data_IF_221954159798
#
_entry.id   IF_221954159798
#
_cell.length_a   1.000
_cell.length_b   1.000
_cell.length_c   1.000
_cell.angle_alpha   90.00
_cell.angle_beta   90.00
_cell.angle_gamma   90.00
#
_symmetry.space_group_name_H-M   'P 1'
#
loop_
_entity.id
_entity.type
_entity.pdbx_description
1 polymer ?
#
# COMPACT_ATOMS: atom_id res chain seq x y z
N UNK A 1 -12.49 40.91 -0.58
CA UNK A 1 -11.21 41.28 -0.74
C UNK A 1 -10.43 40.70 0.25
N UNK A 2 -10.37 39.85 -0.47
CA UNK A 2 -10.22 38.44 0.17
C UNK A 2 -8.69 38.05 0.96
N UNK A 3 -8.51 38.32 2.31
CA UNK A 3 -7.36 37.88 2.68
C UNK A 3 -7.15 36.42 3.17
N UNK A 4 -6.10 35.34 2.15
CA UNK A 4 -5.91 34.14 2.47
C UNK A 4 -5.17 33.80 3.88
N UNK A 5 -5.24 33.57 4.77
CA UNK A 5 -4.11 32.89 5.89
C UNK A 5 -4.10 31.68 5.09
N UNK A 6 -2.91 31.79 4.73
CA UNK A 6 -1.87 30.30 4.74
C UNK A 6 -1.72 29.76 5.77
N UNK A 7 -2.34 28.62 6.61
CA UNK A 7 -1.82 28.01 7.62
C UNK A 7 -0.98 26.80 7.49
N UNK A 8 0.38 27.41 8.06
CA UNK A 8 1.53 26.59 7.81
C UNK A 8 1.21 24.94 7.85
N UNK A 9 1.52 24.33 7.22
CA UNK A 9 1.68 22.65 8.23
C UNK A 9 2.45 22.38 8.53
N UNK A 10 2.65 21.70 9.53
CA UNK A 10 3.77 21.24 10.28
C UNK A 10 4.59 19.83 9.57
N UNK A 11 6.04 20.23 9.65
CA UNK A 11 6.75 19.34 9.23
C UNK A 11 7.03 18.38 10.28
N UNK A 12 7.00 17.12 10.55
CA UNK A 12 7.35 16.27 11.54
C UNK A 12 7.11 14.78 10.56
N UNK A 13 7.89 14.14 10.03
CA UNK A 13 7.56 12.79 9.96
C UNK A 13 7.70 11.16 10.84
N UNK A 14 6.44 11.31 11.57
CA UNK A 14 5.87 10.41 12.39
C UNK A 14 4.87 9.44 12.05
N UNK A 15 5.16 8.55 10.99
CA UNK A 15 4.03 7.74 10.58
C UNK A 15 3.97 6.91 12.09
N UNK A 16 3.01 6.57 12.65
CA UNK A 16 2.65 5.74 13.56
C UNK A 16 1.98 4.79 12.57
N UNK A 17 3.49 3.38 13.18
CA UNK A 17 3.58 1.92 13.15
C UNK A 17 3.05 1.35 13.79
N UNK A 18 1.79 0.53 13.66
CA UNK A 18 0.60 0.13 14.44
C UNK A 18 1.37 -1.70 14.14
N UNK A 19 1.92 -1.84 15.38
CA UNK A 19 2.89 -2.95 16.15
C UNK A 19 2.35 -4.19 16.12
N UNK A 20 2.81 -5.19 15.80
CA UNK A 20 2.96 -7.31 15.97
C UNK A 20 4.56 -7.55 16.07
N UNK A 21 4.48 -8.12 17.63
CA UNK A 21 5.55 -8.78 17.93
C UNK A 21 5.26 -10.35 18.28
N UNK A 22 6.08 -11.04 17.05
CA UNK A 22 5.75 -12.55 17.18
C UNK A 22 7.20 -13.56 17.47
N UNK A 23 7.27 -14.13 18.55
CA UNK A 23 8.02 -15.09 19.04
C UNK A 23 8.46 -16.84 18.56
N UNK A 24 9.01 -17.00 17.81
CA UNK A 24 8.81 -18.46 17.40
C UNK A 24 10.57 -18.80 17.53
N UNK A 25 10.54 -20.60 17.43
CA UNK A 25 12.27 -21.11 17.38
C UNK A 25 12.39 -22.54 16.68
N UNK A 26 13.26 -21.98 15.87
CA UNK A 26 14.18 -23.33 15.34
C UNK A 26 13.50 -23.94 13.96
N UNK A 27 14.42 -24.77 13.12
CA UNK A 27 15.84 -24.55 12.33
C UNK A 27 15.67 -24.98 10.70
N UNK A 28 14.65 -25.23 10.61
CA UNK A 28 13.71 -25.20 9.19
C UNK A 28 13.70 -23.63 8.68
N UNK A 29 12.84 -23.07 9.93
CA UNK A 29 12.85 -21.79 9.74
C UNK A 29 14.52 -20.74 8.89
N UNK A 30 15.52 -21.49 8.92
CA UNK A 30 16.45 -20.10 8.61
C UNK A 30 15.89 -20.34 6.84
N UNK A 31 15.31 -21.16 6.27
CA UNK A 31 15.04 -21.22 4.53
C UNK A 31 13.48 -20.22 4.54
N UNK A 32 12.97 -20.54 5.41
CA UNK A 32 11.10 -20.13 5.46
C UNK A 32 11.23 -18.81 6.11
N UNK A 33 12.61 -18.19 6.90
CA UNK A 33 12.40 -16.99 7.49
C UNK A 33 13.30 -15.97 6.41
N UNK A 34 14.06 -16.65 5.78
CA UNK A 34 15.17 -15.78 5.02
C UNK A 34 13.68 -15.76 3.62
N UNK A 35 12.92 -16.70 3.05
CA UNK A 35 11.98 -16.77 2.52
C UNK A 35 10.94 -15.27 2.50
N UNK A 36 10.23 -15.46 3.98
CA UNK A 36 9.47 -14.47 4.74
C UNK A 36 9.96 -13.17 4.33
N UNK A 37 10.83 -12.87 5.09
CA UNK A 37 12.38 -11.96 5.16
C UNK A 37 12.50 -11.01 3.71
N UNK A 38 12.54 -12.01 2.93
CA UNK A 38 12.81 -11.71 1.55
C UNK A 38 11.01 -10.46 1.17
N UNK A 39 10.56 -11.52 0.88
CA UNK A 39 8.88 -11.36 1.14
C UNK A 39 8.74 -9.90 1.87
N UNK A 40 8.42 -9.69 3.23
CA UNK A 40 8.65 -8.56 4.22
C UNK A 40 9.74 -7.02 3.37
N UNK A 41 10.89 -7.71 3.52
CA UNK A 41 11.58 -6.34 2.95
C UNK A 41 11.13 -5.82 1.29
N UNK A 42 10.56 -6.89 0.34
CA UNK A 42 10.00 -6.01 -1.15
C UNK A 42 8.65 -5.58 -0.69
N UNK A 43 8.05 -6.09 0.25
CA UNK A 43 6.61 -5.56 0.72
C UNK A 43 6.59 -4.50 1.39
N UNK A 44 7.67 -4.22 1.81
CA UNK A 44 8.05 -2.49 2.63
C UNK A 44 8.62 -1.95 2.07
N UNK A 45 9.44 -2.16 0.80
CA UNK A 45 10.15 -1.05 -0.32
C UNK A 45 8.86 -0.93 -1.38
N UNK A 46 7.92 -1.70 -1.52
CA UNK A 46 6.86 -1.54 -2.73
C UNK A 46 5.48 -0.45 -1.66
N UNK A 47 5.35 -0.61 -0.62
CA UNK A 47 4.43 0.00 0.03
C UNK A 47 5.10 1.69 0.15
N UNK A 48 6.16 1.54 0.58
CA UNK A 48 6.94 2.99 0.88
C UNK A 48 7.07 3.79 -0.58
N UNK A 49 7.17 3.16 -2.06
CA UNK A 49 7.11 3.83 -3.40
C UNK A 49 6.05 4.06 -3.67
N UNK A 50 4.82 3.69 -3.41
CA UNK A 50 3.69 3.41 -3.59
C UNK A 50 2.63 4.74 -2.48
N UNK A 51 3.55 5.23 -0.80
CA UNK A 51 3.51 6.24 -0.40
C UNK A 51 3.63 7.10 -1.04
N UNK A 52 5.21 7.36 -1.58
CA UNK A 52 5.39 8.39 -2.39
C UNK A 52 4.84 8.85 -3.66
N UNK A 53 4.25 7.82 -4.07
CA UNK A 53 3.55 8.21 -5.66
C UNK A 53 2.14 8.59 -5.18
N UNK A 54 2.03 8.29 -4.11
CA UNK A 54 0.27 8.62 -3.65
C UNK A 54 0.28 9.73 -3.52
N UNK A 55 1.40 10.09 -2.86
CA UNK A 55 2.01 11.92 -2.32
C UNK A 55 2.20 12.58 -3.49
N UNK A 56 3.24 12.15 -4.68
CA UNK A 56 2.90 12.95 -5.95
C UNK A 56 2.28 13.14 -6.40
N UNK A 57 0.89 12.51 -6.68
CA UNK A 57 -0.32 12.61 -6.91
C UNK A 57 -1.21 13.62 -6.33
N UNK A 58 -0.75 14.09 -5.30
CA UNK A 58 -1.45 14.86 -3.89
C UNK A 58 -2.85 14.35 -3.16
N UNK A 59 -2.38 13.10 -3.01
CA UNK A 59 -3.01 12.56 -1.66
C UNK A 59 -2.33 12.87 -0.79
N UNK A 60 -3.10 12.83 0.85
CA UNK A 60 -2.02 12.64 2.08
C UNK A 60 -2.72 11.29 2.49
N UNK A 61 -1.33 10.96 2.86
CA UNK A 61 -1.48 9.08 3.54
C UNK A 61 -2.27 9.09 5.29
N UNK A 62 -3.23 9.09 5.27
CA UNK A 62 -4.07 8.73 6.77
C UNK A 62 -3.61 7.23 7.64
N UNK A 63 -3.61 6.63 6.77
CA UNK A 63 -2.23 5.09 7.60
C UNK A 63 -1.77 4.76 6.73
N UNK A 64 -0.87 3.72 7.35
CA UNK A 64 -0.16 2.59 6.60
C UNK A 64 -0.59 1.09 7.18
N UNK A 65 -0.78 0.01 6.82
CA UNK A 65 -0.68 -1.25 7.19
C UNK A 65 -1.97 -1.32 8.33
N UNK A 66 -2.74 -0.45 8.11
CA UNK A 66 -4.55 -0.73 8.79
C UNK A 66 -4.87 -1.66 8.99
N UNK A 67 -5.15 -2.35 10.09
CA UNK A 67 -5.78 -3.20 10.70
C UNK A 67 -7.00 -3.00 11.60
N UNK A 68 -7.89 -3.86 11.74
CA UNK A 68 -9.05 -4.43 12.22
C UNK A 68 -9.71 -4.99 12.74
N UNK A 69 -9.70 -5.88 13.89
CA UNK A 69 -9.59 -7.38 13.68
C UNK A 69 -8.93 -8.24 12.69
N UNK A 70 -9.63 -8.79 11.73
CA UNK A 70 -8.97 -9.94 10.56
C UNK A 70 -8.89 -9.11 9.58
N UNK A 71 -9.22 -7.67 9.43
CA UNK A 71 -9.59 -7.29 8.19
C UNK A 71 -7.99 -6.17 8.34
N UNK A 72 -8.18 -5.91 6.75
CA UNK A 72 -6.64 -5.22 6.63
C UNK A 72 -6.51 -4.54 5.30
N UNK A 73 -5.88 -3.18 5.42
CA UNK A 73 -5.33 -2.81 3.88
C UNK A 73 -3.84 -1.98 3.90
N UNK A 74 -3.23 -1.92 2.76
CA UNK A 74 -1.98 -1.99 2.84
C UNK A 74 -1.99 0.50 3.22
N UNK A 75 -2.92 0.60 2.46
CA UNK A 75 -3.02 2.29 2.75
C UNK A 75 -3.83 2.94 2.73
N UNK A 76 -4.23 3.88 3.52
CA UNK A 76 -5.36 5.32 3.49
C UNK A 76 -4.81 5.79 3.10
N UNK A 77 -5.70 6.41 2.15
CA UNK A 77 -5.25 8.08 2.15
C UNK A 77 -6.04 8.84 1.25
N UNK A 78 -5.81 9.95 1.19
CA UNK A 78 -7.01 10.81 0.94
C UNK A 78 -6.67 11.86 0.51
N UNK A 79 -7.92 12.63 -0.72
CA UNK A 79 -7.60 13.70 -0.87
C UNK A 79 -8.96 14.56 -1.17
N UNK A 80 -8.93 15.96 -1.49
CA UNK A 80 -10.40 16.88 -1.28
C UNK A 80 -11.35 16.32 -1.59
N UNK A 81 -11.61 15.16 -2.17
CA UNK A 81 -13.23 13.78 -3.02
C UNK A 81 -13.12 12.93 -2.42
N UNK A 82 -12.06 12.16 -2.21
CA UNK A 82 -12.34 10.79 -1.84
C UNK A 82 -11.05 10.60 -1.07
N UNK A 83 -11.77 9.38 -0.05
CA UNK A 83 -10.73 8.60 0.78
C UNK A 83 -10.29 6.87 0.17
N UNK A 84 -8.76 6.35 0.25
CA UNK A 84 -8.92 5.51 -0.95
C UNK A 84 -8.50 4.70 0.30
N UNK A 85 -8.66 3.17 -0.51
CA UNK A 85 -8.49 2.00 0.36
C UNK A 85 -7.43 1.35 -0.48
N UNK A 86 -6.15 1.68 0.00
CA UNK A 86 -5.25 0.75 -1.34
C UNK A 86 -4.53 -0.19 -0.85
N UNK A 87 -4.72 -1.64 -1.82
CA UNK A 87 -3.44 -2.39 -1.69
C UNK A 87 -2.32 -2.48 -2.97
N UNK A 88 -1.41 -2.67 -1.89
CA UNK A 88 -0.19 -2.60 -2.72
C UNK A 88 0.55 -3.80 -3.22
N UNK A 89 0.65 -4.22 -4.70
CA UNK A 89 1.47 -5.47 -5.42
C UNK A 89 2.40 -5.50 -5.49
N UNK A 90 3.93 -5.75 -5.18
CA UNK A 90 5.17 -5.42 -4.97
C UNK A 90 5.75 -7.07 -6.41
N UNK A 91 6.33 -6.44 -6.93
CA UNK A 91 6.43 -7.50 -8.91
C UNK A 91 7.89 -7.06 -8.83
N UNK A 92 8.51 -8.00 -8.82
CA UNK A 92 9.87 -8.16 -8.91
C UNK A 92 10.48 -8.28 -10.38
N UNK A 93 10.95 -7.66 -10.85
CA UNK A 93 11.51 -7.34 -12.02
C UNK A 93 12.94 -8.00 -12.38
N UNK A 94 13.10 -9.30 -13.05
CA UNK A 94 14.06 -10.15 -12.82
C UNK A 94 14.89 -10.41 -14.69
N UNK A 95 15.40 -8.88 -15.25
CA UNK A 95 16.48 -9.18 -15.97
C UNK A 95 16.32 -9.72 -17.69
N UNK A 96 14.75 -10.01 -17.52
CA UNK A 96 14.12 -10.18 -18.82
C UNK A 96 12.62 -9.58 -19.01
N UNK A 97 12.02 -8.80 -19.60
CA UNK A 97 10.47 -8.80 -19.83
C UNK A 97 9.72 -9.84 -19.95
N UNK A 98 9.58 -10.21 -18.80
CA UNK A 98 8.69 -11.43 -18.54
C UNK A 98 7.36 -11.20 -19.46
N UNK A 99 7.19 -11.13 -20.41
CA UNK A 99 6.22 -11.22 -21.80
C UNK A 99 4.90 -12.31 -20.92
N UNK A 100 5.46 -12.86 -19.90
CA UNK A 100 4.75 -13.99 -19.00
C UNK A 100 4.01 -13.73 -17.90
N UNK A 101 2.44 -13.17 -18.17
CA UNK A 101 1.90 -13.07 -16.80
C UNK A 101 0.59 -12.10 -16.87
N UNK A 102 0.39 -11.51 -18.13
CA UNK A 102 -0.93 -10.57 -18.05
C UNK A 102 -2.02 -11.82 -18.22
N UNK A 103 -3.21 -11.84 -16.56
CA UNK A 103 -4.04 -11.78 -16.62
C UNK A 103 -4.30 -10.35 -15.91
N UNK A 104 -5.69 -9.89 -16.40
CA UNK A 104 -5.64 -8.53 -16.10
C UNK A 104 -5.93 -8.25 -14.07
N UNK A 105 -5.64 -7.56 -13.81
CA UNK A 105 -5.15 -7.60 -11.86
C UNK A 105 -6.60 -7.77 -11.39
N UNK A 106 -7.86 -8.54 -11.55
CA UNK A 106 -8.38 -8.52 -10.69
C UNK A 106 -7.97 -8.97 -9.50
N UNK A 107 -8.18 -8.29 -8.53
CA UNK A 107 -8.18 -8.35 -7.07
C UNK A 107 -9.20 -10.05 -7.04
N UNK A 108 -8.69 -10.74 -6.30
CA UNK A 108 -9.53 -12.37 -6.23
C UNK A 108 -10.47 -11.92 -5.37
N UNK A 109 -11.70 -12.45 -5.56
CA UNK A 109 -12.92 -12.11 -4.84
C UNK A 109 -12.70 -12.11 -3.44
N UNK A 110 -11.92 -13.52 -3.05
CA UNK A 110 -11.92 -13.08 -1.39
C UNK A 110 -10.84 -11.88 -1.08
N UNK A 111 -10.13 -11.21 -1.97
CA UNK A 111 -9.48 -10.37 -1.34
C UNK A 111 -10.27 -8.91 -1.68
N UNK A 112 -11.12 -8.80 -2.72
CA UNK A 112 -12.37 -7.76 -2.90
C UNK A 112 -12.75 -7.52 -1.78
N UNK A 113 -14.02 -8.74 -0.55
CA UNK A 113 -14.53 -9.20 0.13
C UNK A 113 -13.69 -8.26 1.31
N UNK A 114 -12.88 -8.74 1.62
CA UNK A 114 -11.77 -8.46 2.84
C UNK A 114 -11.50 -6.92 2.86
N UNK A 115 -11.19 -5.98 1.43
CA UNK A 115 -10.90 -5.13 1.75
C UNK A 115 -12.03 -4.37 1.79
N UNK A 116 -13.23 -4.52 1.07
CA UNK A 116 -14.32 -3.74 0.83
C UNK A 116 -14.89 -3.82 2.70
N UNK A 117 -14.96 -4.99 3.45
CA UNK A 117 -14.86 -5.20 4.58
C UNK A 117 -14.74 -4.28 5.46
N UNK A 118 -13.13 -4.54 5.04
CA UNK A 118 -12.12 -3.11 5.87
C UNK A 118 -12.42 -1.64 5.89
N UNK A 119 -12.63 -1.47 4.85
CA UNK A 119 -13.78 -0.07 3.95
C UNK A 119 -14.17 0.31 4.70
N UNK A 120 -15.38 -0.25 4.83
CA UNK A 120 -17.02 -0.36 5.60
C UNK A 120 -16.43 0.22 7.16
N UNK A 121 -15.70 -1.07 7.66
CA UNK A 121 -15.39 -0.54 9.68
C UNK A 121 -14.95 0.52 9.58
N UNK A 122 -13.68 0.86 9.17
CA UNK A 122 -13.15 2.67 8.67
C UNK A 122 -14.39 3.50 8.14
N UNK A 123 -14.88 2.83 7.66
CA UNK A 123 -15.94 4.29 7.43
C UNK A 123 -17.00 4.44 8.31
N UNK A 124 -17.61 3.05 8.76
CA UNK A 124 -18.39 3.48 9.94
C UNK A 124 -17.62 4.02 11.54
N UNK A 125 -16.29 3.76 11.55
CA UNK A 125 -15.82 4.38 13.15
C UNK A 125 -15.23 5.48 12.76
N UNK A 126 -14.74 5.98 12.00
CA UNK A 126 -14.19 7.37 11.22
C UNK A 126 -15.15 8.39 10.37
N UNK A 127 -16.48 8.26 10.07
CA UNK A 127 -17.34 8.61 9.26
C UNK A 127 -16.69 9.64 8.40
N UNK A 128 -15.91 9.29 7.49
CA UNK A 128 -15.18 10.38 6.70
C UNK A 128 -16.57 10.85 5.48
N UNK A 129 -16.19 12.39 4.97
CA UNK A 129 -17.34 13.21 4.45
C UNK A 129 -16.92 12.49 3.22
N UNK A 130 -15.87 11.76 2.84
CA UNK A 130 -15.28 11.81 1.53
C UNK A 130 -15.61 10.84 0.62
N UNK A 131 -16.34 10.70 -0.56
CA UNK A 131 -16.27 9.31 -1.39
C UNK A 131 -15.61 8.35 -1.16
N UNK A 132 -15.58 6.84 -0.55
CA UNK A 132 -14.99 5.67 -0.59
C UNK A 132 -14.37 5.14 -1.81
N UNK A 133 -12.85 4.61 -2.23
CA UNK A 133 -12.73 4.36 -3.05
C UNK A 133 -11.38 3.42 -2.64
N UNK A 134 -11.44 2.07 -3.60
CA UNK A 134 -10.86 0.80 -3.40
C UNK A 134 -9.76 0.99 -4.51
N UNK A 135 -8.70 1.36 -4.07
CA UNK A 135 -7.46 0.66 -5.97
C UNK A 135 -6.77 -0.11 -5.34
N UNK A 136 -5.83 -0.75 -6.75
CA UNK A 136 -4.80 -1.27 -6.36
C UNK A 136 -3.56 -0.62 -6.82
N UNK A 137 -2.34 -0.48 -6.22
CA UNK A 137 -0.85 0.10 -7.08
C UNK A 137 -0.05 -1.08 -6.60
N UNK A 138 0.51 -1.70 -8.60
CA UNK A 138 1.55 -2.41 -8.57
C UNK A 138 2.68 -1.76 -8.90
N UNK A 139 3.69 -2.07 -8.09
CA UNK A 139 5.09 -1.23 -7.80
C UNK A 139 6.08 -2.78 -8.49
N UNK A 140 6.71 -2.01 -9.65
CA UNK A 140 7.57 -2.31 -10.34
C UNK A 140 8.95 -2.91 -9.82
N UNK A 141 9.90 -3.86 -9.00
CA UNK A 141 10.81 -3.40 -8.27
C UNK A 141 11.64 -4.06 -8.56
N UNK A 142 13.47 -3.46 -9.22
CA UNK A 142 14.39 -3.94 -8.79
C UNK A 142 15.63 -4.08 -8.09
N UNK A 143 16.41 -4.97 -7.56
CA UNK A 143 17.14 -5.21 -6.84
C UNK A 143 18.64 -4.93 -7.18
N UNK A 144 19.27 -3.39 -6.60
CA UNK A 144 20.52 -3.05 -7.34
C UNK A 144 21.10 -2.96 -5.94
N UNK A 145 22.36 -2.93 -5.54
CA UNK A 145 23.53 -2.74 -4.42
C UNK A 145 22.79 -3.53 -3.01
N UNK A 146 21.87 -4.48 -3.25
CA UNK A 146 21.04 -5.02 -2.17
C UNK A 146 19.83 -4.50 -1.75
N UNK A 147 19.16 -2.96 -2.50
CA UNK A 147 18.13 -2.85 -2.26
C UNK A 147 17.07 -3.13 -3.33
N UNK A 148 16.24 -2.97 -2.59
CA UNK A 148 15.23 -2.54 -3.87
C UNK A 148 14.46 -1.05 -4.20
N UNK A 149 14.76 -1.07 -5.22
CA UNK A 149 14.30 0.27 -6.19
C UNK A 149 13.43 0.09 -6.99
N UNK A 150 12.60 1.32 -7.59
CA UNK A 150 12.21 1.03 -8.83
C UNK A 150 12.57 0.69 -9.90
N UNK A 151 11.78 -0.23 -10.31
CA UNK A 151 12.22 -0.60 -11.64
C UNK A 151 11.89 0.44 -13.31
N UNK A 152 12.17 -0.32 -14.21
CA UNK A 152 11.57 1.52 -15.72
C UNK A 152 10.13 0.55 -15.80
N UNK A 153 9.91 -0.70 -15.28
CA UNK A 153 8.56 -0.75 -15.78
C UNK A 153 7.53 0.37 -14.57
N UNK A 154 8.20 1.05 -13.55
CA UNK A 154 7.31 1.97 -12.63
C UNK A 154 6.47 1.60 -11.58
N UNK A 155 5.04 2.19 -12.03
CA UNK A 155 4.36 1.93 -11.16
C UNK A 155 2.98 2.11 -11.99
N UNK A 156 2.23 1.11 -11.64
CA UNK A 156 0.90 1.06 -12.27
C UNK A 156 -0.27 1.39 -10.82
N UNK A 157 -1.09 2.64 -11.39
CA UNK A 157 -2.14 2.67 -10.22
C UNK A 157 -3.53 2.17 -11.49
N UNK A 158 -4.30 0.89 -10.45
CA UNK A 158 -5.21 0.67 -11.11
C UNK A 158 -6.63 1.44 -9.94
N UNK A 159 -7.04 2.25 -10.20
CA UNK A 159 -8.18 3.02 -10.06
C UNK A 159 -9.50 2.20 -10.18
N UNK A 160 -10.27 2.12 -8.74
CA UNK A 160 -11.48 1.86 -9.23
C UNK A 160 -11.57 -0.01 -9.36
N UNK A 161 -10.77 -0.59 -8.51
CA UNK A 161 -10.19 -1.67 -8.93
C UNK A 161 -11.68 -2.92 -8.20
N UNK A 162 -12.55 -2.26 -7.91
CA UNK A 162 -14.12 -3.30 -7.23
C UNK A 162 -14.97 -2.84 -7.82
N UNK A 163 -15.04 -1.58 -9.14
CA UNK A 163 -16.18 -1.41 -9.87
C UNK A 163 -16.29 -1.86 -10.94
#
# INVERSE_FOLDING_TARGET
MDSHGIRAIPRRNTWKRCGSLVHVRSTDEAFCHLQAMKNHEIGMAGEALACEYLISRGYSIVCRNYRSGHLETDIICENATHILFVEVKSRLCRGTPSRFGRPGAAVDARKKQHITACAEEYIYKNKPIKKPRIDVIEVYLTRRGGRYILAEEGIRHIENALL
#
